data_IF_200609379312
#
_entry.id   IF_200609379312
#
_cell.length_a   1.000
_cell.length_b   1.000
_cell.length_c   1.000
_cell.angle_alpha   90.00
_cell.angle_beta   90.00
_cell.angle_gamma   90.00
#
_symmetry.space_group_name_H-M   'P 1'
#
loop_
_entity.id
_entity.type
_entity.pdbx_description
1 polymer ?
#
# COMPACT_ATOMS: atom_id res chain seq x y z
N UNK A 1 -39.05 73.18 30.96
CA UNK A 1 -39.17 71.52 31.39
C UNK A 1 -38.46 70.73 30.04
N UNK A 2 -37.48 70.48 30.03
CA UNK A 2 -36.85 69.51 30.24
C UNK A 2 -37.43 68.03 30.36
N UNK A 3 -37.28 66.93 28.72
CA UNK A 3 -35.70 66.67 29.05
C UNK A 3 -35.51 65.67 27.82
N UNK A 4 -34.69 65.26 27.51
CA UNK A 4 -33.79 64.82 26.16
C UNK A 4 -34.02 63.43 26.78
N UNK A 5 -34.27 62.33 25.25
CA UNK A 5 -33.55 60.68 24.87
C UNK A 5 -33.35 60.30 24.05
N UNK A 6 -32.10 60.29 23.36
CA UNK A 6 -31.74 59.79 22.02
C UNK A 6 -32.38 58.04 22.25
N UNK A 7 -32.78 57.84 20.93
CA UNK A 7 -32.78 56.16 20.25
C UNK A 7 -32.69 55.79 18.65
N UNK A 8 -31.27 56.22 18.23
CA UNK A 8 -30.63 55.21 18.11
C UNK A 8 -31.41 53.87 16.65
N UNK A 9 -30.99 53.45 15.99
CA UNK A 9 -30.84 52.22 14.83
C UNK A 9 -31.59 52.28 13.54
N UNK A 10 -30.50 52.80 12.99
CA UNK A 10 -30.54 52.46 11.65
C UNK A 10 -31.13 50.68 11.40
N UNK A 11 -32.33 50.45 10.94
CA UNK A 11 -32.70 49.02 10.83
C UNK A 11 -33.46 48.69 9.84
N UNK A 12 -32.78 49.31 8.47
CA UNK A 12 -33.65 49.16 6.97
C UNK A 12 -33.79 47.60 7.37
N UNK A 13 -34.78 47.02 8.04
CA UNK A 13 -35.43 45.57 7.86
C UNK A 13 -36.02 45.52 6.06
N UNK A 14 -34.72 44.66 5.46
CA UNK A 14 -35.57 44.39 4.02
C UNK A 14 -36.68 43.30 4.28
N UNK A 15 -37.49 43.36 4.12
CA UNK A 15 -38.47 42.87 4.82
C UNK A 15 -38.92 42.30 2.59
N UNK A 16 -37.95 41.01 2.71
CA UNK A 16 -38.40 40.29 1.31
C UNK A 16 -40.55 39.37 1.04
N UNK A 17 -40.82 40.42 0.69
CA UNK A 17 -41.95 39.88 -0.02
C UNK A 17 -41.93 39.43 -0.98
N UNK A 18 -42.50 38.07 -0.79
CA UNK A 18 -42.51 36.54 -2.00
C UNK A 18 -43.74 37.34 -2.64
N UNK A 19 -43.56 37.43 -3.52
CA UNK A 19 -45.04 37.62 -4.45
C UNK A 19 -45.78 36.70 -5.19
N UNK A 20 -47.21 36.50 -4.84
CA UNK A 20 -47.91 35.30 -4.71
C UNK A 20 -47.71 33.99 -6.20
N UNK A 21 -47.00 35.04 -7.08
CA UNK A 21 -46.97 34.09 -7.97
C UNK A 21 -46.37 33.03 -8.29
N UNK A 22 -45.80 32.34 -6.74
CA UNK A 22 -44.91 31.19 -6.72
C UNK A 22 -45.64 30.30 -6.19
N UNK A 23 -47.12 30.24 -6.39
CA UNK A 23 -47.83 29.32 -6.02
C UNK A 23 -48.49 28.14 -6.29
N UNK A 24 -47.67 27.88 -7.62
CA UNK A 24 -48.13 26.93 -8.75
C UNK A 24 -47.11 26.43 -9.24
N UNK A 25 -45.64 26.07 -9.43
CA UNK A 25 -44.60 25.81 -9.46
C UNK A 25 -44.54 24.46 -8.57
N UNK A 26 -45.00 23.22 -9.37
CA UNK A 26 -44.51 22.05 -8.71
C UNK A 26 -43.60 22.09 -7.99
N UNK A 27 -43.57 20.64 -6.88
CA UNK A 27 -42.88 20.56 -5.78
C UNK A 27 -41.61 20.60 -6.48
N UNK A 28 -40.06 21.62 -6.26
CA UNK A 28 -39.30 21.37 -6.68
C UNK A 28 -38.55 20.34 -5.41
N UNK A 29 -38.30 18.80 -6.40
CA UNK A 29 -37.43 18.25 -5.34
C UNK A 29 -36.32 18.51 -4.43
N UNK A 30 -36.77 18.10 -3.23
CA UNK A 30 -35.56 18.16 -2.21
C UNK A 30 -34.79 17.32 -2.41
N UNK A 31 -34.00 17.06 -3.44
CA UNK A 31 -32.93 16.34 -3.53
C UNK A 31 -31.78 17.74 -3.28
N UNK A 32 -31.19 17.33 -2.30
CA UNK A 32 -29.55 17.85 -2.50
C UNK A 32 -28.90 17.71 -3.68
N UNK A 33 -28.18 19.17 -3.62
CA UNK A 33 -27.21 19.21 -5.02
C UNK A 33 -26.81 18.81 -5.65
N UNK A 34 -26.51 17.65 -6.87
CA UNK A 34 -25.65 16.51 -6.53
C UNK A 34 -24.89 16.88 -7.51
N UNK A 35 -23.50 16.94 -6.81
CA UNK A 35 -22.15 16.84 -7.57
C UNK A 35 -22.10 16.30 -8.52
N UNK A 36 -21.95 16.72 -10.04
CA UNK A 36 -21.50 15.20 -10.54
C UNK A 36 -20.05 15.32 -10.40
N UNK A 37 -19.75 13.35 -10.18
CA UNK A 37 -18.76 12.71 -9.82
C UNK A 37 -18.19 12.53 -10.69
N UNK A 38 -17.18 12.95 -11.51
CA UNK A 38 -15.85 13.46 -12.09
C UNK A 38 -15.06 12.14 -11.88
N UNK A 39 -15.33 10.82 -13.43
CA UNK A 39 -14.86 9.66 -12.98
C UNK A 39 -13.17 10.28 -13.18
N UNK A 40 -12.42 9.29 -12.51
CA UNK A 40 -11.19 9.61 -12.60
C UNK A 40 -10.53 7.96 -13.08
N UNK A 41 -10.09 8.02 -14.16
CA UNK A 41 -9.68 6.81 -14.77
C UNK A 41 -7.88 6.97 -14.96
N UNK A 42 -7.61 7.68 -14.56
CA UNK A 42 -6.30 8.28 -15.02
C UNK A 42 -5.45 7.56 -13.24
N UNK A 43 -6.07 7.52 -12.52
CA UNK A 43 -5.73 7.27 -11.02
C UNK A 43 -5.57 5.69 -10.77
N UNK A 44 -6.57 5.20 -11.21
CA UNK A 44 -6.36 3.65 -10.85
C UNK A 44 -5.14 2.88 -12.40
N UNK A 45 -4.89 3.97 -13.00
CA UNK A 45 -4.29 2.89 -14.50
C UNK A 45 -2.74 3.28 -13.54
N UNK A 46 -2.57 4.59 -13.19
CA UNK A 46 -1.08 5.02 -12.13
C UNK A 46 -0.55 3.88 -11.33
N UNK A 47 -1.72 3.76 -10.23
CA UNK A 47 -1.43 3.12 -9.52
C UNK A 47 -1.49 1.78 -9.86
N UNK A 48 -1.96 0.69 -10.40
CA UNK A 48 -2.16 -0.09 -11.44
C UNK A 48 -0.37 -0.32 -11.86
N UNK A 49 0.36 0.56 -12.58
CA UNK A 49 1.84 0.52 -12.90
C UNK A 49 2.90 0.30 -12.04
N UNK A 50 2.28 1.13 -11.07
CA UNK A 50 3.18 1.08 -9.42
C UNK A 50 3.37 -0.24 -9.15
N UNK A 51 2.23 -0.55 -8.67
CA UNK A 51 2.18 -2.31 -8.07
C UNK A 51 2.50 -2.93 -9.41
N UNK A 52 2.21 -2.92 -10.32
CA UNK A 52 3.49 -3.93 -11.18
C UNK A 52 4.98 -3.88 -11.04
N UNK A 53 5.69 -2.82 -11.11
CA UNK A 53 7.14 -2.72 -10.65
C UNK A 53 7.22 -3.21 -9.54
N UNK A 54 6.45 -2.56 -8.56
CA UNK A 54 6.61 -2.49 -7.07
C UNK A 54 6.68 -4.78 -6.69
N UNK A 55 5.48 -4.85 -7.23
CA UNK A 55 6.03 -6.62 -7.38
C UNK A 55 6.82 -7.25 -8.32
N UNK A 56 7.21 -6.93 -9.05
CA UNK A 56 8.81 -7.17 -9.83
C UNK A 56 9.97 -7.18 -9.07
N UNK A 57 10.09 -6.24 -8.32
CA UNK A 57 11.21 -5.89 -6.75
C UNK A 57 11.04 -6.82 -5.96
N UNK A 58 9.87 -6.95 -5.21
CA UNK A 58 9.40 -8.20 -4.12
C UNK A 58 9.60 -9.40 -4.69
N UNK A 59 9.06 -9.49 -6.16
CA UNK A 59 9.21 -10.96 -6.33
C UNK A 59 10.89 -11.38 -7.02
N UNK A 60 11.07 -10.76 -7.17
CA UNK A 60 12.79 -11.03 -7.45
C UNK A 60 13.61 -11.10 -6.00
N UNK A 61 12.79 -10.46 -5.05
CA UNK A 61 13.77 -10.58 -3.44
C UNK A 61 13.31 -12.12 -3.35
N UNK A 62 11.87 -12.18 -3.14
CA UNK A 62 10.95 -13.64 -2.85
C UNK A 62 11.38 -14.52 -3.48
N UNK A 63 12.33 -14.66 -4.81
CA UNK A 63 12.97 -15.61 -5.39
C UNK A 63 14.18 -16.53 -5.19
N UNK A 64 14.82 -14.96 -4.51
CA UNK A 64 16.38 -14.87 -3.81
C UNK A 64 16.14 -15.77 -2.71
N UNK A 65 15.45 -14.74 -1.98
CA UNK A 65 15.30 -16.17 -0.40
C UNK A 65 14.88 -17.73 -0.78
N UNK A 66 14.22 -17.93 -1.62
CA UNK A 66 13.68 -19.30 -1.98
C UNK A 66 14.99 -19.89 -2.64
N UNK A 67 16.02 -19.10 -3.47
CA UNK A 67 16.73 -20.32 -3.71
C UNK A 67 17.87 -20.06 -2.75
N UNK A 68 18.06 -18.93 -1.40
CA UNK A 68 18.89 -19.68 -0.46
C UNK A 68 18.98 -20.56 0.27
N UNK A 69 17.37 -21.24 0.24
CA UNK A 69 17.45 -22.67 0.82
C UNK A 69 17.42 -23.36 0.40
N UNK A 70 17.84 -23.96 -0.74
CA UNK A 70 18.30 -25.09 -1.81
C UNK A 70 19.89 -25.01 -2.28
N UNK A 71 20.39 -23.70 -1.44
CA UNK A 71 21.69 -23.56 -1.08
C UNK A 71 22.52 -24.40 -0.08
N UNK A 72 23.42 -25.56 -0.28
CA UNK A 72 23.32 -25.92 1.68
C UNK A 72 24.85 -24.88 2.06
N UNK A 73 25.28 -25.17 0.99
CA UNK A 73 26.66 -24.05 1.13
C UNK A 73 26.83 -23.02 0.33
N UNK A 74 27.36 -21.58 0.73
CA UNK A 74 27.42 -20.45 -0.16
C UNK A 74 28.38 -20.63 0.05
N UNK A 75 29.33 -20.32 -1.71
CA UNK A 75 30.67 -20.55 -1.55
C UNK A 75 31.51 -19.53 -0.83
N UNK A 76 32.85 -19.86 -0.10
CA UNK A 76 33.58 -18.96 0.69
C UNK A 76 34.06 -17.88 0.06
N UNK A 77 34.26 -17.47 -1.25
CA UNK A 77 34.57 -16.65 -1.66
C UNK A 77 33.34 -15.58 -1.71
N UNK A 78 32.25 -15.83 -1.70
CA UNK A 78 31.13 -15.20 -2.03
C UNK A 78 30.86 -14.43 -0.65
N UNK A 79 30.67 -15.45 0.85
CA UNK A 79 30.89 -14.94 1.82
C UNK A 79 31.98 -13.85 2.41
N UNK A 80 33.39 -14.09 1.93
CA UNK A 80 34.52 -13.06 2.31
C UNK A 80 33.95 -11.84 1.82
N UNK A 81 33.19 -11.76 0.35
CA UNK A 81 32.88 -10.35 -0.08
C UNK A 81 31.68 -10.36 0.65
N UNK A 82 30.94 -10.35 1.30
CA UNK A 82 30.02 -10.28 1.90
C UNK A 82 30.34 -9.18 3.31
N UNK A 83 31.21 -10.36 4.17
CA UNK A 83 31.94 -10.10 5.03
C UNK A 83 32.90 -9.15 5.16
N UNK A 84 33.51 -8.41 3.84
CA UNK A 84 34.25 -7.71 3.72
C UNK A 84 33.89 -6.37 4.33
N UNK A 85 32.80 -5.91 4.01
CA UNK A 85 32.23 -4.27 4.42
C UNK A 85 32.26 -4.69 6.17
N UNK A 86 31.61 -5.46 6.86
CA UNK A 86 31.39 -5.54 8.38
C UNK A 86 32.57 -5.52 8.90
N UNK A 87 33.76 -6.21 8.56
CA UNK A 87 35.03 -6.67 8.75
C UNK A 87 36.25 -5.83 9.11
N UNK A 88 35.67 -5.18 7.80
CA UNK A 88 36.53 -3.51 7.11
C UNK A 88 35.81 -2.31 8.38
N UNK A 89 34.78 -2.58 9.52
CA UNK A 89 34.49 -1.43 10.17
C UNK A 89 34.49 -2.10 11.37
N UNK A 90 35.64 -3.20 11.91
CA UNK A 90 35.92 -3.51 13.11
C UNK A 90 35.28 -4.79 13.62
N UNK A 91 34.02 -5.44 12.94
CA UNK A 91 33.79 -7.41 12.94
C UNK A 91 34.83 -7.95 12.57
N UNK A 92 34.81 -8.82 13.40
CA UNK A 92 35.71 -9.88 12.70
C UNK A 92 34.52 -11.37 12.81
N UNK A 93 33.57 -11.30 12.07
CA UNK A 93 32.81 -12.17 11.85
C UNK A 93 34.08 -13.06 10.34
N UNK A 94 33.70 -14.62 10.54
CA UNK A 94 34.68 -15.91 10.16
C UNK A 94 33.25 -16.17 8.97
N UNK A 95 34.15 -16.74 8.08
CA UNK A 95 32.92 -17.53 7.08
C UNK A 95 32.04 -18.38 7.81
N UNK A 96 32.48 -19.19 8.67
CA UNK A 96 32.29 -20.17 9.42
C UNK A 96 31.22 -19.54 10.26
N UNK A 97 31.13 -18.32 10.55
CA UNK A 97 29.53 -17.78 11.63
C UNK A 97 28.53 -17.48 10.17
N UNK A 98 28.82 -17.29 9.40
CA UNK A 98 28.25 -17.38 8.67
C UNK A 98 27.17 -18.19 8.02
N UNK A 99 27.87 -19.44 7.65
CA UNK A 99 27.31 -20.86 7.19
C UNK A 99 26.37 -21.27 8.04
N UNK A 100 27.34 -21.05 9.75
CA UNK A 100 25.81 -21.46 10.88
C UNK A 100 24.58 -20.82 11.07
N UNK A 101 24.60 -19.60 10.68
CA UNK A 101 23.99 -18.77 10.25
C UNK A 101 22.83 -19.14 9.42
N UNK A 102 23.16 -19.12 8.13
CA UNK A 102 22.40 -19.77 6.93
C UNK A 102 21.61 -21.14 6.56
N UNK A 103 22.48 -22.09 7.47
CA UNK A 103 22.35 -23.04 7.83
C UNK A 103 20.91 -23.54 9.44
N UNK A 104 20.94 -22.40 10.09
CA UNK A 104 20.25 -22.40 10.90
C UNK A 104 18.42 -21.38 10.82
N UNK A 105 19.04 -20.72 9.52
CA UNK A 105 17.68 -20.49 8.44
C UNK A 105 17.24 -20.70 7.81
N UNK A 106 18.23 -22.38 7.29
CA UNK A 106 17.33 -23.06 6.16
C UNK A 106 16.83 -24.06 7.34
N UNK A 107 17.39 -24.56 8.00
CA UNK A 107 16.46 -26.02 8.63
C UNK A 107 15.31 -24.94 9.61
N UNK A 108 15.35 -23.69 10.11
CA UNK A 108 14.31 -23.17 10.65
C UNK A 108 13.34 -23.03 9.58
N UNK A 109 13.82 -24.04 7.74
CA UNK A 109 12.53 -23.20 6.77
C UNK A 109 12.33 -21.47 6.58
N UNK A 110 13.09 -20.46 7.37
CA UNK A 110 12.62 -19.42 7.40
C UNK A 110 12.72 -18.46 5.68
N UNK A 111 13.97 -19.29 5.29
CA UNK A 111 14.14 -18.65 3.76
C UNK A 111 12.48 -19.20 2.92
N UNK A 112 12.43 -20.61 3.20
CA UNK A 112 10.97 -20.52 2.07
C UNK A 112 9.91 -20.16 2.59
N UNK A 113 9.84 -19.73 3.77
CA UNK A 113 8.70 -19.37 4.48
C UNK A 113 8.18 -17.78 4.09
N UNK A 114 9.28 -17.03 4.12
CA UNK A 114 9.82 -15.86 3.38
C UNK A 114 9.83 -15.42 2.33
N UNK A 115 10.36 -16.25 1.43
CA UNK A 115 10.72 -16.41 -0.15
C UNK A 115 9.30 -16.45 -0.70
N UNK A 116 8.78 -17.96 -0.37
CA UNK A 116 7.42 -18.35 -0.68
C UNK A 116 6.23 -17.64 -1.01
N UNK A 117 5.98 -16.89 -0.04
CA UNK A 117 4.72 -15.94 0.77
C UNK A 117 5.12 -14.85 -0.05
N UNK A 118 6.51 -14.13 -0.05
CA UNK A 118 6.77 -13.11 -0.77
C UNK A 118 6.60 -12.72 -2.27
N UNK A 119 6.67 -14.47 -3.03
CA UNK A 119 6.63 -14.56 -4.42
C UNK A 119 5.01 -14.27 -5.04
N UNK A 120 4.52 -15.71 -4.06
CA UNK A 120 3.29 -15.29 -4.39
C UNK A 120 2.21 -14.14 -4.04
N UNK A 121 2.77 -13.80 -2.55
CA UNK A 121 2.08 -12.63 -2.83
C UNK A 121 2.41 -11.66 -3.51
N UNK A 122 3.56 -11.59 -4.31
CA UNK A 122 3.61 -10.37 -5.25
C UNK A 122 3.22 -10.76 -6.78
N UNK A 123 2.99 -12.20 -6.85
CA UNK A 123 2.42 -12.40 -8.28
C UNK A 123 1.03 -12.09 -8.30
N UNK A 124 0.07 -11.91 -7.14
CA UNK A 124 -1.38 -11.77 -6.56
C UNK A 124 -0.85 -10.08 -6.98
N UNK A 125 -0.48 -9.37 -6.17
CA UNK A 125 0.03 -7.79 -6.48
C UNK A 125 -0.30 -7.57 -8.32
N UNK A 126 0.93 -8.64 -8.26
CA UNK A 126 1.44 -8.01 -9.98
C UNK A 126 -0.54 -8.17 -10.90
N UNK A 127 -0.93 -9.32 -10.70
CA UNK A 127 -2.07 -10.01 -11.10
C UNK A 127 -3.39 -8.66 -10.92
N UNK A 128 -3.16 -7.88 -9.65
CA UNK A 128 -3.89 -6.89 -9.31
C UNK A 128 -3.89 -5.61 -10.09
N UNK A 129 -2.09 -5.90 -10.20
CA UNK A 129 -2.24 -4.07 -10.62
C UNK A 129 -2.56 -4.21 -12.46
N UNK A 130 -2.71 -5.39 -13.08
CA UNK A 130 -2.88 -5.33 -14.35
C UNK A 130 -4.62 -5.56 -14.30
N UNK A 131 -5.15 -6.26 -13.33
CA UNK A 131 -6.47 -5.66 -13.18
C UNK A 131 -7.21 -4.40 -12.69
N UNK A 132 -6.18 -3.51 -12.05
CA UNK A 132 -6.31 -1.95 -12.14
C UNK A 132 -6.21 -0.98 -13.26
N UNK A 133 -5.24 -1.23 -14.45
CA UNK A 133 -4.59 -0.84 -15.52
C UNK A 133 -6.18 -1.43 -16.33
N UNK A 134 -6.88 -2.74 -16.68
CA UNK A 134 -8.22 -2.70 -17.15
C UNK A 134 -9.33 -2.34 -16.45
N UNK A 135 -8.95 -1.58 -15.21
CA UNK A 135 -10.26 -0.67 -14.75
C UNK A 135 -11.03 -1.64 -13.81
N UNK A 136 -11.14 -2.58 -13.63
CA UNK A 136 -11.33 -4.04 -12.71
C UNK A 136 -11.58 -3.53 -11.74
N UNK A 137 -12.38 -3.55 -10.58
CA UNK A 137 -12.61 -3.92 -8.87
C UNK A 137 -11.87 -5.28 -8.63
N UNK A 138 -12.19 -5.75 -9.51
CA UNK A 138 -10.99 -7.00 -8.53
C UNK A 138 -9.83 -6.76 -8.49
N UNK A 139 -9.27 -5.87 -9.41
CA UNK A 139 -8.02 -5.69 -9.47
C UNK A 139 -7.23 -5.37 -7.61
N UNK A 140 -8.17 -3.95 -7.12
CA UNK A 140 -7.86 -3.51 -5.85
C UNK A 140 -7.55 -4.62 -5.28
N UNK A 141 -9.25 -5.43 -5.13
CA UNK A 141 -8.56 -6.53 -4.11
C UNK A 141 -7.90 -7.74 -4.13
N UNK A 142 -8.00 -8.63 -5.20
CA UNK A 142 -6.36 -9.15 -5.56
C UNK A 142 -5.12 -8.19 -4.94
N UNK A 143 -4.71 -6.89 -5.60
CA UNK A 143 -3.89 -6.92 -4.96
C UNK A 143 -3.60 -6.42 -3.43
N UNK A 144 -4.84 -6.03 -3.10
CA UNK A 144 -4.92 -5.96 -1.12
C UNK A 144 -4.57 -7.00 -0.44
N UNK A 145 -5.00 -8.14 -1.30
CA UNK A 145 -4.50 -9.79 -0.78
C UNK A 145 -3.22 -10.15 -0.84
N UNK A 146 -3.05 -9.94 -2.13
CA UNK A 146 -1.16 -9.69 -2.33
C UNK A 146 -0.59 -9.12 -1.19
N UNK A 147 -0.75 -8.26 -0.94
CA UNK A 147 -0.16 -6.84 -0.07
C UNK A 147 0.01 -7.98 1.11
N UNK A 148 -0.83 -8.21 1.76
CA UNK A 148 -1.17 -8.42 3.05
C UNK A 148 -0.87 -10.00 3.28
N UNK A 149 -0.64 -11.11 2.11
CA UNK A 149 0.23 -12.22 2.19
C UNK A 149 2.03 -12.16 2.12
N UNK A 150 2.42 -11.06 1.56
CA UNK A 150 3.72 -10.20 1.33
C UNK A 150 4.29 -9.71 2.86
N UNK A 151 3.02 -9.04 3.20
CA UNK A 151 3.45 -8.40 4.53
C UNK A 151 4.02 -9.89 5.57
N UNK A 152 2.65 -10.46 5.47
CA UNK A 152 2.84 -11.97 6.43
C UNK A 152 4.07 -12.37 6.17
N UNK A 153 4.53 -12.82 4.91
CA UNK A 153 5.93 -13.54 4.79
C UNK A 153 7.13 -12.51 4.75
N UNK A 154 7.17 -11.62 5.00
CA UNK A 154 8.12 -10.28 5.02
C UNK A 154 8.28 -10.13 6.21
N UNK A 155 7.42 -10.10 7.40
CA UNK A 155 7.64 -9.94 8.64
C UNK A 155 7.54 -11.56 9.49
N UNK A 156 6.67 -12.01 8.89
CA UNK A 156 7.18 -13.58 9.45
C UNK A 156 8.41 -14.30 9.41
N UNK A 157 8.59 -14.48 7.90
CA UNK A 157 9.87 -15.33 7.80
C UNK A 157 11.35 -13.70 7.82
N UNK A 158 11.17 -12.63 8.10
CA UNK A 158 12.09 -11.50 8.74
C UNK A 158 12.44 -12.20 10.16
N UNK A 159 11.43 -12.05 10.95
CA UNK A 159 11.84 -12.43 12.34
C UNK A 159 12.49 -13.98 12.50
N UNK A 160 12.22 -14.76 12.09
CA UNK A 160 13.17 -16.21 12.24
C UNK A 160 14.31 -15.92 11.81
N UNK A 161 14.49 -15.46 9.92
CA UNK A 161 16.33 -14.95 10.05
C UNK A 161 16.91 -13.96 11.18
N UNK A 162 16.02 -13.07 11.30
CA UNK A 162 16.95 -12.54 12.08
C UNK A 162 17.00 -12.79 13.81
N UNK A 163 16.48 -13.66 14.23
CA UNK A 163 16.57 -14.23 15.19
C UNK A 163 17.95 -15.48 14.82
N UNK A 164 17.90 -16.26 13.73
CA UNK A 164 19.22 -16.58 13.21
C UNK A 164 20.46 -15.76 13.29
N UNK A 165 20.41 -14.83 12.76
CA UNK A 165 21.25 -13.66 12.58
C UNK A 165 21.73 -13.02 13.95
N UNK A 166 20.75 -12.88 14.89
CA UNK A 166 20.96 -12.35 16.30
C UNK A 166 22.04 -13.55 16.95
N UNK A 167 21.93 -15.01 16.81
CA UNK A 167 22.41 -15.74 17.44
C UNK A 167 24.13 -16.30 16.90
N UNK A 168 24.73 -15.85 15.36
CA UNK A 168 25.50 -16.49 15.07
C UNK A 168 26.54 -15.16 14.34
N UNK A 169 25.69 -14.07 13.73
CA UNK A 169 26.36 -12.71 13.14
C UNK A 169 26.60 -11.78 14.06
N UNK A 170 25.64 -11.56 15.05
CA UNK A 170 25.52 -10.38 16.10
C UNK A 170 26.29 -8.66 15.24
N UNK A 171 26.49 -7.99 15.89
CA UNK A 171 27.05 -6.42 15.51
C UNK A 171 25.81 -5.48 14.18
N UNK A 172 26.86 -5.48 13.07
CA UNK A 172 26.39 -4.97 11.94
C UNK A 172 25.36 -5.72 11.01
N UNK A 173 25.82 -6.81 10.95
CA UNK A 173 24.99 -8.11 10.07
C UNK A 173 23.60 -8.46 10.84
N UNK A 174 23.18 -8.49 12.28
CA UNK A 174 21.90 -8.57 12.81
C UNK A 174 21.39 -7.38 12.46
N UNK A 175 22.25 -6.01 12.84
CA UNK A 175 21.02 -4.75 12.87
C UNK A 175 20.71 -4.58 11.20
N UNK A 176 21.41 -5.07 10.08
CA UNK A 176 20.84 -5.14 8.85
C UNK A 176 19.96 -5.78 8.93
N UNK A 177 19.56 -6.95 9.36
CA UNK A 177 19.04 -7.93 9.10
C UNK A 177 17.67 -7.46 10.12
N UNK A 178 17.56 -6.96 10.98
CA UNK A 178 16.89 -5.88 11.81
C UNK A 178 15.97 -4.68 11.55
N UNK A 179 16.85 -3.95 10.06
CA UNK A 179 16.34 -2.62 9.59
C UNK A 179 15.64 -3.67 8.16
N UNK A 180 16.40 -4.50 7.67
CA UNK A 180 15.52 -5.25 6.47
C UNK A 180 14.39 -5.30 7.23
N UNK A 181 13.46 -5.65 7.92
CA UNK A 181 12.20 -6.12 8.49
C UNK A 181 11.45 -5.11 8.98
N UNK A 182 12.14 -3.93 9.59
CA UNK A 182 11.27 -3.29 9.85
C UNK A 182 11.00 -2.09 8.45
N UNK A 183 11.74 -2.15 7.43
CA UNK A 183 12.08 -1.40 5.74
C UNK A 183 10.80 -2.07 5.21
N UNK A 184 10.72 -3.84 5.19
CA UNK A 184 9.55 -3.93 4.48
C UNK A 184 8.60 -4.37 5.18
N UNK A 185 8.13 -4.24 6.59
CA UNK A 185 7.16 -4.06 7.29
C UNK A 185 6.26 -2.72 6.76
N UNK A 186 7.05 -1.39 6.80
CA UNK A 186 6.82 -0.26 6.48
C UNK A 186 6.43 0.17 5.19
N UNK A 187 7.19 -0.14 4.33
CA UNK A 187 7.33 -0.40 2.85
C UNK A 187 5.83 -1.45 2.33
N UNK A 188 5.71 -2.39 2.86
CA UNK A 188 4.39 -3.21 2.59
C UNK A 188 3.09 -2.41 3.68
N UNK A 189 2.88 -1.36 4.34
CA UNK A 189 2.22 -0.73 4.88
C UNK A 189 1.94 0.12 3.79
N UNK A 190 2.93 1.42 3.15
CA UNK A 190 2.63 2.42 2.74
C UNK A 190 1.82 1.52 0.99
N UNK A 191 2.59 0.65 0.99
CA UNK A 191 2.18 -0.26 -0.72
C UNK A 191 0.64 -1.04 -0.19
N UNK A 192 0.44 -1.32 0.45
CA UNK A 192 -1.15 -1.62 0.90
C UNK A 192 -2.08 0.17 1.16
N UNK A 193 -1.77 0.72 1.42
CA UNK A 193 -2.46 2.36 1.45
C UNK A 193 -2.94 3.33 -0.11
N UNK A 194 -1.33 2.71 -0.49
CA UNK A 194 -1.67 3.10 -2.04
C UNK A 194 -2.65 2.22 -2.74
N UNK A 195 -2.68 0.61 -2.59
CA UNK A 195 -3.52 -0.31 -3.16
C UNK A 195 -5.12 -0.19 -3.09
N UNK A 196 -5.14 1.16 -1.92
CA UNK A 196 -6.57 1.16 -1.37
C UNK A 196 -7.20 2.30 -1.67
N UNK A 197 -6.06 3.32 -1.86
CA UNK A 197 -7.15 4.21 -2.79
C UNK A 197 -7.90 4.59 -3.84
N UNK A 198 -8.32 3.24 -4.90
CA UNK A 198 -8.92 3.22 -6.00
C UNK A 198 -10.35 3.16 -5.21
N UNK A 199 -10.50 2.28 -3.79
CA UNK A 199 -11.75 1.63 -3.27
C UNK A 199 -12.10 2.95 -2.69
N UNK A 200 -11.12 3.67 -1.53
CA UNK A 200 -11.76 4.81 -0.95
C UNK A 200 -11.95 6.52 -1.66
N UNK A 201 -11.78 6.93 -2.86
CA UNK A 201 -11.70 7.91 -3.89
C UNK A 201 -12.87 7.55 -4.98
N UNK A 202 -13.73 8.42 -4.10
CA UNK A 202 -15.35 8.17 -5.39
C UNK A 202 -14.86 8.06 -6.63
N UNK A 203 -14.25 8.77 -7.32
CA UNK A 203 -14.00 9.25 -8.51
C UNK A 203 -13.30 8.00 -9.25
N UNK A 204 -12.32 7.67 -8.54
CA UNK A 204 -11.26 6.02 -8.98
C UNK A 204 -12.23 5.01 -8.85
N UNK A 205 -13.16 4.70 -7.65
CA UNK A 205 -14.26 3.71 -7.66
C UNK A 205 -15.42 3.51 -8.33
N UNK A 206 -15.91 4.79 -9.06
CA UNK A 206 -16.81 5.19 -9.85
C UNK A 206 -16.18 4.67 -11.42
N UNK A 207 -14.72 4.93 -11.58
CA UNK A 207 -14.15 4.28 -12.59
C UNK A 207 -14.32 3.00 -12.66
N UNK A 208 -13.92 2.08 -11.98
CA UNK A 208 -13.57 0.76 -11.42
C UNK A 208 -14.82 0.03 -11.74
N UNK A 209 -16.19 0.89 -11.42
CA UNK A 209 -17.91 0.25 -11.50
C UNK A 209 -18.25 0.75 -12.89
N UNK A 210 -17.68 1.19 -13.86
CA UNK A 210 -18.05 2.48 -15.16
C UNK A 210 -18.68 0.84 -15.71
N UNK A 211 -19.17 -0.15 -15.51
CA UNK A 211 -20.66 -0.67 -15.98
C UNK A 211 -21.54 -0.73 -15.32
N UNK A 212 -22.07 0.45 -14.37
CA UNK A 212 -22.91 1.03 -13.82
C UNK A 212 -23.21 1.91 -13.87
N UNK A 213 -22.41 2.84 -14.86
CA UNK A 213 -22.99 4.06 -15.14
C UNK A 213 -23.24 4.28 -17.22
N UNK A 214 -24.18 3.28 -17.70
CA UNK A 214 -25.17 3.20 -18.59
C UNK A 214 -25.70 4.58 -18.38
N UNK A 215 -25.09 6.02 -18.93
CA UNK A 215 -26.21 7.12 -18.30
C UNK A 215 -27.50 6.84 -19.07
N UNK A 216 -28.19 6.85 -18.38
CA UNK A 216 -29.83 7.25 -18.60
C UNK A 216 -29.54 8.79 -19.02
N UNK A 217 -29.14 8.69 -20.00
CA UNK A 217 -29.91 10.31 -21.35
C UNK A 217 -31.17 9.89 -21.25
N UNK A 218 -31.97 10.07 -20.28
CA UNK A 218 -33.79 10.05 -20.65
C UNK A 218 -33.29 11.22 -21.90
N UNK A 219 -33.46 11.04 -22.85
CA UNK A 219 -34.07 12.46 -24.18
C UNK A 219 -35.23 12.40 -23.52
N UNK A 220 -36.13 13.83 -23.19
CA UNK A 220 -36.56 14.58 -23.10
C UNK A 220 -36.88 15.89 -23.91
#
# INVERSE_FOLDING_TARGET
MADNSSNSSDDSTFTLRLSDDQKTKKPINNSPPVFPQVVDRKGPKTIGIIMIIGALFTGVLGFGDMQNQFIEEIPDSEIETLLATPNSQGENLTVDDYQDFHDEARSSHAYLFRGALMFAGSLLVCAGGVGLFLLRKWGAITGLIGVGITLIGGIGGGLNIQSAAAEHLGGQLELAYSLQLYLCGICMGMCGLIAALPLFNVGARNALNSKAMKIQFEEE
#
